data_IF_072831669406
#
_entry.id   IF_072831669406
#
_cell.length_a   1.000
_cell.length_b   1.000
_cell.length_c   1.000
_cell.angle_alpha   90.00
_cell.angle_beta   90.00
_cell.angle_gamma   90.00
#
_symmetry.space_group_name_H-M   'P 1'
#
loop_
_entity.id
_entity.type
_entity.pdbx_description
1 polymer ?
#
# COMPACT_ATOMS: atom_id res chain seq x y z
N UNK A 1 35.63 -14.46 -29.87
CA UNK A 1 36.10 -14.64 -28.62
C UNK A 1 34.48 -14.62 -27.97
N UNK A 2 34.29 -16.08 -27.61
CA UNK A 2 33.42 -16.79 -26.93
C UNK A 2 33.15 -16.96 -25.24
N UNK A 3 32.02 -16.38 -24.77
CA UNK A 3 31.81 -15.59 -23.41
C UNK A 3 31.65 -16.89 -22.57
N UNK A 4 31.98 -17.71 -22.57
CA UNK A 4 31.39 -18.82 -21.39
C UNK A 4 30.59 -18.30 -20.30
N UNK A 5 29.35 -18.51 -19.76
CA UNK A 5 28.54 -18.15 -18.51
C UNK A 5 28.78 -19.26 -17.91
N UNK A 6 29.58 -18.98 -16.65
CA UNK A 6 29.69 -20.76 -15.73
C UNK A 6 28.36 -20.54 -14.97
N UNK A 7 27.10 -21.33 -15.04
CA UNK A 7 25.97 -21.14 -14.72
C UNK A 7 26.97 -22.25 -13.00
N UNK A 8 26.59 -21.74 -12.21
CA UNK A 8 26.61 -21.84 -10.65
C UNK A 8 25.19 -22.45 -10.23
N UNK A 9 25.18 -23.69 -10.34
CA UNK A 9 23.52 -24.62 -9.77
C UNK A 9 23.80 -24.68 -8.43
N UNK A 10 23.09 -24.02 -7.49
CA UNK A 10 23.31 -23.79 -6.12
C UNK A 10 21.49 -24.51 -5.73
N UNK A 11 21.80 -26.42 -6.11
CA UNK A 11 20.62 -27.17 -5.64
C UNK A 11 20.65 -26.71 -4.29
N UNK A 12 19.55 -25.72 -3.80
CA UNK A 12 18.86 -25.66 -2.21
C UNK A 12 17.77 -26.75 -2.29
N UNK A 13 18.46 -27.79 -1.75
CA UNK A 13 17.27 -29.25 -1.10
C UNK A 13 16.09 -28.55 -0.80
N UNK A 14 14.96 -28.66 -1.61
CA UNK A 14 13.50 -28.06 -1.10
C UNK A 14 13.29 -29.34 -0.68
N UNK A 15 12.43 -28.57 1.07
CA UNK A 15 11.33 -29.82 1.57
C UNK A 15 9.93 -29.46 0.46
N UNK A 16 9.55 -31.09 0.61
CA UNK A 16 8.37 -31.76 -0.08
C UNK A 16 7.37 -30.53 0.85
N UNK A 17 7.23 -29.53 -0.09
CA UNK A 17 6.08 -28.79 0.13
C UNK A 17 5.38 -27.90 -0.73
N UNK A 18 3.85 -28.38 -1.29
CA UNK A 18 3.74 -27.63 -2.53
C UNK A 18 4.35 -27.10 -3.50
N UNK A 19 4.43 -28.15 -4.89
CA UNK A 19 4.78 -27.34 -5.82
C UNK A 19 3.89 -26.89 -6.83
N UNK A 20 4.35 -25.48 -7.17
CA UNK A 20 2.81 -24.70 -8.18
C UNK A 20 3.13 -25.82 -9.44
N UNK A 21 2.22 -25.80 -9.60
CA UNK A 21 1.76 -26.82 -11.33
C UNK A 21 0.85 -26.27 -12.20
N UNK A 22 0.27 -25.46 -12.36
CA UNK A 22 -0.27 -24.45 -12.70
C UNK A 22 -0.33 -23.38 -14.01
N UNK A 23 -0.31 -23.60 -15.36
CA UNK A 23 0.32 -22.85 -15.89
C UNK A 23 -0.34 -21.57 -16.28
N UNK A 24 0.29 -20.67 -16.91
CA UNK A 24 -0.24 -19.32 -17.25
C UNK A 24 -0.91 -19.60 -18.34
N UNK A 25 -2.18 -19.41 -18.25
CA UNK A 25 -3.10 -19.38 -19.14
C UNK A 25 -2.76 -18.41 -20.74
N UNK A 26 -3.28 -18.99 -21.51
CA UNK A 26 -2.94 -18.20 -22.87
C UNK A 26 -3.15 -16.45 -22.96
N UNK A 27 -1.60 -15.88 -23.47
CA UNK A 27 -2.18 -14.38 -23.65
C UNK A 27 -2.20 -13.86 -22.20
N UNK A 28 -1.90 -14.37 -21.36
CA UNK A 28 -2.17 -13.73 -19.85
C UNK A 28 -0.46 -13.46 -19.25
N UNK A 29 -0.45 -12.10 -18.15
CA UNK A 29 0.78 -12.02 -17.76
C UNK A 29 0.82 -12.01 -16.05
N UNK A 30 -0.46 -11.98 -16.16
CA UNK A 30 -0.62 -12.88 -14.11
C UNK A 30 -1.96 -14.02 -14.38
N UNK A 31 -2.38 -14.65 -13.55
CA UNK A 31 -3.16 -15.23 -12.85
C UNK A 31 -2.94 -15.96 -11.54
N UNK A 32 -4.11 -16.08 -10.83
CA UNK A 32 -4.38 -16.05 -9.71
C UNK A 32 -5.34 -17.42 -9.25
N UNK A 33 -4.51 -17.60 -8.51
CA UNK A 33 -5.31 -19.25 -7.86
C UNK A 33 -5.26 -19.37 -5.97
N UNK A 34 -6.84 -19.94 -6.09
CA UNK A 34 -6.96 -20.35 -5.04
C UNK A 34 -6.90 -21.94 -4.94
N UNK A 35 -6.11 -22.49 -4.26
CA UNK A 35 -5.70 -24.29 -4.57
C UNK A 35 -5.67 -24.41 -5.75
N UNK A 36 -6.31 -24.74 -6.42
CA UNK A 36 -6.13 -25.19 -8.04
C UNK A 36 -7.65 -24.75 -8.76
N UNK A 37 -7.94 -23.42 -8.16
CA UNK A 37 -9.43 -22.69 -8.95
C UNK A 37 -8.69 -21.25 -9.28
N UNK A 38 -8.86 -21.10 -10.75
CA UNK A 38 -8.59 -19.81 -11.23
C UNK A 38 -9.07 -18.94 -10.93
N UNK A 39 -8.86 -17.77 -9.80
CA UNK A 39 -9.81 -16.77 -9.56
C UNK A 39 -9.59 -15.50 -10.08
N UNK A 40 -8.52 -15.71 -10.67
CA UNK A 40 -8.14 -14.24 -11.53
C UNK A 40 -7.21 -13.91 -12.80
N UNK A 41 -7.43 -14.05 -13.69
CA UNK A 41 -6.25 -13.55 -14.68
C UNK A 41 -6.34 -11.56 -15.05
N UNK A 42 -4.82 -11.66 -15.80
CA UNK A 42 -4.84 -10.29 -16.51
C UNK A 42 -3.96 -10.34 -17.59
N UNK A 43 -3.78 -9.46 -18.44
CA UNK A 43 -2.75 -9.19 -20.04
C UNK A 43 -2.35 -7.86 -19.62
N UNK A 44 -2.40 -7.52 -18.68
CA UNK A 44 -1.89 -5.53 -18.27
C UNK A 44 -0.39 -6.14 -18.17
N UNK A 45 0.06 -5.01 -18.07
CA UNK A 45 1.80 -4.62 -18.13
C UNK A 45 2.04 -4.15 -17.06
N UNK A 46 3.10 -4.28 -16.45
CA UNK A 46 3.97 -3.83 -15.43
C UNK A 46 3.36 -4.37 -14.13
N UNK A 47 2.75 -3.36 -13.36
CA UNK A 47 2.27 -3.62 -12.10
C UNK A 47 0.70 -3.36 -12.29
N UNK A 48 0.12 -2.95 -13.00
CA UNK A 48 -1.13 -3.19 -13.56
C UNK A 48 -2.24 -4.16 -12.91
N UNK A 49 -1.47 -5.29 -13.95
CA UNK A 49 -2.16 -7.10 -13.11
C UNK A 49 -2.48 -7.05 -11.79
N UNK A 50 -1.32 -6.41 -11.25
CA UNK A 50 -1.74 -6.62 -9.41
C UNK A 50 -2.69 -5.59 -8.51
N UNK A 51 -2.59 -4.42 -9.53
CA UNK A 51 -3.47 -3.19 -9.14
C UNK A 51 -5.13 -3.64 -9.39
N UNK A 52 -4.98 -4.43 -10.55
CA UNK A 52 -6.49 -5.10 -10.57
C UNK A 52 -7.04 -6.10 -10.09
N UNK A 53 -5.96 -6.87 -9.59
CA UNK A 53 -5.82 -7.76 -8.40
C UNK A 53 -6.37 -7.13 -7.24
N UNK A 54 -6.18 -6.20 -6.50
CA UNK A 54 -6.23 -5.47 -5.43
C UNK A 54 -7.82 -4.72 -5.53
N UNK A 55 -8.39 -4.28 -6.70
CA UNK A 55 -9.91 -4.15 -6.65
C UNK A 55 -10.51 -5.17 -6.58
N UNK A 56 -10.35 -6.25 -7.59
CA UNK A 56 -10.84 -7.31 -7.38
C UNK A 56 -10.96 -7.83 -6.03
N UNK A 57 -9.89 -8.31 -5.02
CA UNK A 57 -9.78 -8.53 -3.60
C UNK A 57 -10.90 -7.92 -3.02
N UNK A 58 -10.99 -6.52 -3.07
CA UNK A 58 -12.04 -5.54 -2.62
C UNK A 58 -13.60 -5.75 -2.25
N UNK A 59 -14.04 -6.69 -3.85
CA UNK A 59 -15.43 -7.26 -4.18
C UNK A 59 -15.31 -8.39 -4.10
N UNK A 60 -14.25 -9.25 -3.99
CA UNK A 60 -13.86 -11.11 -4.18
C UNK A 60 -15.03 -11.08 -2.32
N UNK A 61 -16.05 -12.77 -2.68
CA UNK A 61 -16.63 -12.84 -0.88
C UNK A 61 -15.99 -14.30 -1.35
N UNK A 62 -14.80 -15.05 -2.11
CA UNK A 62 -14.59 -16.24 -1.84
C UNK A 62 -13.65 -16.79 -0.96
N UNK A 63 -13.40 -18.09 -0.73
CA UNK A 63 -12.43 -17.96 0.23
C UNK A 63 -10.69 -17.77 -0.43
N UNK A 64 -9.63 -17.50 0.32
CA UNK A 64 -8.66 -17.01 0.23
C UNK A 64 -7.61 -17.76 0.95
N UNK A 65 -7.78 -19.24 1.02
CA UNK A 65 -6.75 -19.77 2.14
C UNK A 65 -5.20 -20.06 1.66
N UNK A 66 -5.32 -20.25 0.65
CA UNK A 66 -4.09 -21.06 -0.24
C UNK A 66 -3.78 -20.48 -1.48
N UNK A 67 -3.70 -18.98 -1.51
CA UNK A 67 -3.17 -18.27 -2.51
C UNK A 67 -1.83 -18.56 -3.53
N UNK A 68 -2.08 -18.99 -4.90
CA UNK A 68 -1.02 -18.75 -5.35
C UNK A 68 -1.08 -17.98 -6.60
N UNK A 69 -0.03 -17.29 -7.10
CA UNK A 69 0.41 -16.20 -8.32
C UNK A 69 1.37 -16.50 -9.00
N UNK A 70 1.04 -16.71 -10.50
CA UNK A 70 1.94 -16.90 -11.32
C UNK A 70 1.91 -15.70 -12.60
N UNK A 71 2.97 -14.98 -12.69
CA UNK A 71 3.38 -14.00 -12.99
C UNK A 71 4.51 -13.87 -13.95
N UNK A 72 4.71 -13.37 -15.18
CA UNK A 72 5.47 -13.37 -16.07
C UNK A 72 6.34 -12.88 -15.79
N UNK A 73 6.92 -12.00 -14.73
CA UNK A 73 7.92 -10.78 -14.23
C UNK A 73 7.73 -10.53 -12.82
N UNK A 74 8.30 -10.77 -11.98
CA UNK A 74 8.42 -10.56 -10.45
C UNK A 74 9.66 -9.67 -10.22
N UNK A 75 9.42 -8.95 -9.73
CA UNK A 75 10.87 -7.67 -9.10
C UNK A 75 10.37 -7.32 -7.50
N UNK A 76 11.05 -6.55 -6.98
CA UNK A 76 10.69 -6.56 -5.94
C UNK A 76 9.35 -6.01 -5.21
N UNK A 77 9.10 -4.88 -6.40
CA UNK A 77 7.62 -4.46 -6.69
C UNK A 77 6.40 -5.46 -6.26
N UNK A 78 6.48 -6.27 -7.27
CA UNK A 78 5.43 -7.01 -7.64
C UNK A 78 5.39 -8.40 -6.35
N UNK A 79 6.38 -8.72 -5.59
CA UNK A 79 6.50 -9.12 -4.42
C UNK A 79 5.91 -8.63 -3.57
N UNK A 80 6.06 -7.39 -3.09
CA UNK A 80 5.63 -6.66 -2.10
C UNK A 80 4.21 -6.87 -2.03
N UNK A 81 3.67 -6.23 -3.04
CA UNK A 81 1.71 -6.39 -3.80
C UNK A 81 1.54 -7.84 -3.20
N UNK A 82 2.06 -8.28 -4.15
CA UNK A 82 1.89 -10.28 -3.84
C UNK A 82 1.48 -10.52 -2.35
N UNK A 83 2.66 -10.25 -1.65
CA UNK A 83 2.62 -11.00 -0.18
C UNK A 83 1.77 -9.67 0.74
N UNK A 84 1.49 -8.42 0.35
CA UNK A 84 0.66 -8.01 1.08
C UNK A 84 -0.79 -8.41 0.64
N UNK A 85 -1.21 -8.95 -0.10
CA UNK A 85 -2.56 -9.92 -0.61
C UNK A 85 -2.77 -10.93 -0.30
N UNK A 86 -1.86 -11.54 0.60
CA UNK A 86 -1.85 -13.13 1.16
C UNK A 86 -1.39 -13.94 -0.12
N UNK A 87 -0.99 -13.82 -0.89
CA UNK A 87 -0.27 -14.69 -1.97
C UNK A 87 1.06 -15.26 -1.38
N UNK A 88 0.83 -16.66 -1.23
CA UNK A 88 2.34 -17.13 0.11
C UNK A 88 3.08 -18.04 -0.74
N UNK A 89 2.39 -18.09 -2.47
CA UNK A 89 3.18 -19.38 -3.60
C UNK A 89 3.38 -18.24 -4.80
N UNK A 90 4.41 -17.90 -5.27
CA UNK A 90 4.57 -17.07 -6.19
C UNK A 90 5.66 -17.91 -7.34
N UNK A 91 5.30 -18.29 -8.23
CA UNK A 91 6.10 -18.87 -10.05
C UNK A 91 6.12 -17.79 -10.48
N UNK A 92 7.53 -17.15 -11.14
CA UNK A 92 7.85 -16.18 -12.22
C UNK A 92 8.50 -16.71 -13.46
N UNK A 93 8.00 -16.35 -14.06
CA UNK A 93 8.73 -16.65 -15.76
C UNK A 93 10.22 -15.81 -15.24
N UNK A 94 9.99 -15.24 -14.97
CA UNK A 94 11.68 -14.29 -14.68
C UNK A 94 11.79 -13.39 -13.11
N UNK A 95 12.42 -13.73 -12.21
CA UNK A 95 12.58 -13.20 -11.47
C UNK A 95 13.97 -12.29 -10.91
N UNK A 96 13.73 -11.24 -10.44
CA UNK A 96 15.18 -10.38 -9.84
C UNK A 96 15.60 -10.55 -8.86
N UNK A 97 17.20 -10.82 -8.54
CA UNK A 97 17.61 -10.81 -6.83
C UNK A 97 17.14 -10.06 -5.97
N UNK A 98 16.64 -8.59 -6.06
CA UNK A 98 15.82 -7.99 -4.94
C UNK A 98 14.51 -8.37 -4.57
N UNK A 99 14.03 -9.05 -5.99
CA UNK A 99 12.46 -10.12 -5.37
C UNK A 99 13.01 -11.29 -4.04
N UNK A 100 13.96 -11.89 -4.45
CA UNK A 100 14.52 -13.18 -3.80
C UNK A 100 15.08 -12.45 -2.58
N UNK A 101 16.19 -11.88 -2.05
CA UNK A 101 16.28 -11.02 -0.66
C UNK A 101 15.11 -10.66 -0.06
N UNK A 102 14.28 -9.89 -0.81
CA UNK A 102 12.85 -8.84 0.26
C UNK A 102 12.21 -10.63 0.77
N UNK A 103 12.07 -11.28 0.14
CA UNK A 103 10.78 -12.75 0.37
C UNK A 103 12.00 -13.30 1.44
N UNK A 104 13.05 -13.66 1.40
CA UNK A 104 14.32 -14.00 2.21
C UNK A 104 14.48 -13.37 3.71
N UNK A 105 13.99 -12.08 3.72
CA UNK A 105 14.10 -10.97 5.07
C UNK A 105 12.77 -11.43 5.70
N UNK A 106 11.65 -11.13 5.03
CA UNK A 106 10.29 -11.45 5.43
C UNK A 106 9.92 -12.89 6.05
N UNK A 107 10.96 -13.80 5.39
CA UNK A 107 10.28 -15.34 5.59
C UNK A 107 11.13 -15.37 7.07
N UNK A 108 12.22 -14.38 7.40
CA UNK A 108 13.31 -14.55 8.81
C UNK A 108 12.36 -13.87 9.48
N UNK A 109 11.28 -13.05 9.35
CA UNK A 109 11.20 -12.62 10.40
C UNK A 109 9.77 -13.34 10.71
N UNK A 110 9.10 -13.95 9.67
CA UNK A 110 8.06 -14.72 9.99
C UNK A 110 7.96 -16.53 9.51
N UNK A 111 8.80 -16.86 10.75
CA UNK A 111 8.99 -18.21 10.61
C UNK A 111 7.77 -19.31 9.76
N UNK A 112 6.20 -19.03 11.15
CA UNK A 112 5.35 -19.64 10.76
C UNK A 112 4.49 -19.12 9.58
N UNK A 113 4.96 -18.53 8.60
CA UNK A 113 4.30 -18.22 7.22
C UNK A 113 5.16 -17.39 6.54
N UNK A 114 5.41 -19.14 5.67
CA UNK A 114 6.80 -19.04 4.86
C UNK A 114 5.91 -18.71 3.14
N UNK A 115 6.86 -17.47 2.71
CA UNK A 115 6.71 -17.48 1.49
C UNK A 115 7.20 -18.20 0.39
N UNK A 116 7.05 -18.87 -0.78
CA UNK A 116 7.87 -19.62 -1.27
C UNK A 116 8.25 -18.54 -3.23
N UNK A 117 9.09 -18.86 -3.72
CA UNK A 117 8.75 -17.99 -4.74
C UNK A 117 10.19 -18.79 -5.34
N UNK A 118 9.10 -19.60 -6.91
CA UNK A 118 9.57 -20.30 -7.91
C UNK A 118 9.88 -20.16 -9.27
N UNK A 119 10.97 -19.94 -9.92
CA UNK A 119 11.15 -18.79 -11.36
C UNK A 119 11.68 -19.97 -12.35
N UNK A 120 11.50 -19.51 -13.26
CA UNK A 120 11.84 -20.13 -14.64
C UNK A 120 13.88 -19.52 -15.12
N UNK A 121 13.83 -17.91 -14.92
CA UNK A 121 14.82 -17.13 -15.10
C UNK A 121 15.18 -16.24 -13.99
N UNK A 122 16.09 -16.10 -13.56
CA UNK A 122 17.15 -15.25 -12.69
C UNK A 122 18.04 -14.00 -13.35
N UNK A 123 17.48 -12.92 -12.73
CA UNK A 123 18.51 -11.71 -13.06
C UNK A 123 18.85 -10.74 -12.36
N UNK A 124 19.72 -10.14 -12.51
CA UNK A 124 19.90 -9.09 -11.13
C UNK A 124 19.12 -8.36 -10.83
N UNK A 125 18.61 -7.49 -11.78
CA UNK A 125 17.77 -6.49 -11.65
C UNK A 125 16.86 -6.24 -13.25
N UNK A 126 15.52 -6.26 -12.71
CA UNK A 126 14.29 -5.89 -14.05
C UNK A 126 14.57 -4.51 -14.30
N UNK A 127 15.32 -4.09 -15.36
CA UNK A 127 15.11 -2.47 -15.66
C UNK A 127 13.52 -1.79 -15.66
N UNK A 128 13.78 -1.37 -14.64
CA UNK A 128 12.27 -0.18 -13.87
C UNK A 128 12.43 0.52 -12.97
N UNK A 129 11.89 1.59 -13.47
CA UNK A 129 12.69 3.10 -12.25
C UNK A 129 11.83 2.58 -10.87
N UNK A 130 10.59 1.77 -11.01
CA UNK A 130 9.98 1.31 -9.28
C UNK A 130 11.62 0.74 -8.83
N UNK A 131 11.93 -0.17 -9.33
CA UNK A 131 12.99 -1.05 -8.69
C UNK A 131 14.29 -0.20 -7.81
N UNK A 132 14.52 0.51 -8.52
CA UNK A 132 15.67 1.49 -7.79
C UNK A 132 14.85 2.19 -7.00
N UNK A 133 13.63 2.41 -7.20
CA UNK A 133 13.11 3.35 -5.70
C UNK A 133 12.92 2.88 -4.76
N UNK A 134 12.85 1.05 -4.53
CA UNK A 134 12.56 0.30 -3.39
C UNK A 134 13.57 -0.58 -2.86
N UNK A 135 15.10 -0.23 -3.80
CA UNK A 135 16.16 -0.57 -3.25
C UNK A 135 16.06 -0.64 -1.84
N UNK A 136 16.68 0.83 -1.54
CA UNK A 136 16.41 0.93 0.16
C UNK A 136 15.56 1.31 1.02
N UNK A 137 14.60 0.99 0.45
CA UNK A 137 13.32 0.59 1.29
C UNK A 137 12.83 -0.96 1.91
N UNK A 138 12.75 -0.33 3.47
CA UNK A 138 12.42 -1.58 3.92
C UNK A 138 11.19 -1.89 4.26
N UNK A 139 10.46 -0.96 4.75
CA UNK A 139 9.11 -0.94 5.17
C UNK A 139 8.03 -1.02 4.62
N UNK A 140 7.48 -2.30 4.28
CA UNK A 140 6.22 -2.83 3.55
C UNK A 140 5.06 -2.12 3.20
N UNK A 141 4.60 -0.79 4.12
CA UNK A 141 3.80 0.02 4.12
C UNK A 141 3.87 1.20 3.31
N UNK A 142 5.21 1.66 3.63
CA UNK A 142 6.20 2.85 2.66
C UNK A 142 6.40 2.38 1.42
N UNK A 143 6.61 1.03 1.08
CA UNK A 143 6.83 0.25 -0.26
C UNK A 143 5.60 0.70 -1.27
N UNK A 144 4.19 -0.09 -0.08
CA UNK A 144 2.88 0.48 -1.06
C UNK A 144 2.64 1.44 -1.17
N UNK A 145 2.90 2.01 -0.35
CA UNK A 145 2.36 3.80 -0.59
C UNK A 145 3.02 4.68 -1.37
N UNK A 146 4.51 4.09 -2.05
CA UNK A 146 4.70 4.57 -3.46
C UNK A 146 4.65 3.85 -4.74
N UNK A 147 4.02 2.66 -4.51
CA UNK A 147 3.43 1.97 -5.68
C UNK A 147 2.38 2.23 -5.91
N UNK A 148 1.66 2.63 -4.90
CA UNK A 148 0.27 3.26 -5.23
C UNK A 148 0.07 4.53 -5.90
N UNK A 149 1.25 5.22 -5.56
CA UNK A 149 1.77 6.63 -6.15
C UNK A 149 1.73 6.45 -7.40
N UNK A 150 3.12 5.34 -7.57
CA UNK A 150 3.52 5.41 -8.81
C UNK A 150 2.27 4.96 -10.02
N UNK A 151 1.78 4.15 -9.77
CA UNK A 151 0.46 3.64 -10.29
C UNK A 151 -0.50 4.99 -10.69
N UNK A 152 -0.33 5.63 -9.97
CA UNK A 152 -1.53 6.98 -10.29
C UNK A 152 -2.83 6.77 -9.46
N UNK A 153 -3.04 5.50 -8.42
CA UNK A 153 -3.77 4.93 -8.18
C UNK A 153 -4.29 5.69 -6.70
N UNK A 154 -3.58 6.28 -6.21
CA UNK A 154 -3.89 7.43 -5.23
C UNK A 154 -4.17 8.35 -5.60
N UNK A 155 -5.62 8.65 -6.06
CA UNK A 155 -6.34 9.87 -6.72
C UNK A 155 -6.90 10.53 -5.71
N UNK A 156 -6.67 10.55 -4.05
CA UNK A 156 -7.20 11.08 -2.89
C UNK A 156 -8.41 10.79 -2.53
N UNK A 157 -9.06 11.27 -1.82
CA UNK A 157 -10.40 10.64 -1.45
C UNK A 157 -11.54 11.70 -1.62
N UNK A 158 -12.73 11.43 -2.50
CA UNK A 158 -13.90 12.28 -2.60
C UNK A 158 -14.14 12.53 -1.10
N UNK A 159 -15.02 13.83 -1.09
CA UNK A 159 -15.37 14.65 0.25
C UNK A 159 -17.34 14.86 0.02
N UNK A 160 -17.94 14.60 0.79
CA UNK A 160 -19.11 15.17 0.76
C UNK A 160 -19.39 15.47 1.93
N UNK A 161 -20.48 16.93 1.92
CA UNK A 161 -20.78 17.50 2.83
C UNK A 161 -21.81 18.40 2.43
N UNK A 162 -23.29 18.09 3.33
CA UNK A 162 -24.28 17.93 3.27
C UNK A 162 -24.94 19.16 4.09
N UNK A 163 -25.59 19.87 4.37
CA UNK A 163 -26.18 21.11 4.94
C UNK A 163 -25.45 21.37 6.09
N UNK A 164 -24.17 21.16 6.35
CA UNK A 164 -23.31 21.26 7.58
C UNK A 164 -23.44 22.77 8.24
N UNK A 165 -24.09 22.46 9.53
CA UNK A 165 -24.24 24.02 10.32
C UNK A 165 -23.35 23.31 11.68
N UNK A 166 -22.28 24.93 12.30
CA UNK A 166 -21.84 24.94 13.74
C UNK A 166 -22.06 25.97 14.09
N UNK A 167 -22.51 26.28 15.35
CA UNK A 167 -23.04 27.34 15.98
C UNK A 167 -21.49 28.15 16.46
N UNK A 168 -20.60 27.05 16.84
CA UNK A 168 -19.02 28.13 17.10
C UNK A 168 -18.47 28.48 15.68
N UNK A 169 -18.58 27.87 14.84
CA UNK A 169 -18.34 28.09 13.08
C UNK A 169 -18.94 29.14 12.18
N UNK A 170 -20.14 29.56 13.07
CA UNK A 170 -20.73 31.08 12.65
C UNK A 170 -20.98 30.22 10.99
N UNK A 171 -21.22 29.72 10.22
CA UNK A 171 -21.74 28.84 9.00
C UNK A 171 -22.96 27.94 9.17
N UNK A 172 -24.09 27.98 8.61
CA UNK A 172 -25.13 27.36 8.39
C UNK A 172 -25.34 26.80 6.87
N UNK A 173 -25.97 25.43 6.45
CA UNK A 173 -26.39 25.11 5.84
C UNK A 173 -25.22 24.81 4.63
N UNK A 174 -24.01 24.81 4.76
CA UNK A 174 -22.85 24.61 4.03
C UNK A 174 -22.89 23.30 3.20
N UNK A 175 -22.85 23.37 2.20
CA UNK A 175 -22.60 22.11 1.53
C UNK A 175 -22.13 22.02 0.06
N UNK A 176 -21.26 21.25 -0.15
CA UNK A 176 -20.36 21.00 -1.18
C UNK A 176 -19.48 19.79 -1.30
N UNK A 177 -19.11 19.53 -3.03
CA UNK A 177 -18.34 18.43 -2.80
C UNK A 177 -17.22 18.44 -3.51
N UNK A 178 -16.25 17.63 -2.83
CA UNK A 178 -14.73 17.49 -3.59
C UNK A 178 -14.86 15.85 -4.09
N UNK A 179 -14.42 16.17 -5.55
CA UNK A 179 -13.94 14.71 -6.37
C UNK A 179 -11.92 14.52 -5.94
N UNK A 180 -12.40 13.12 -5.85
CA UNK A 180 -10.41 12.80 -5.81
C UNK A 180 -9.46 13.70 -6.74
N UNK A 181 -8.34 14.42 -5.81
CA UNK A 181 -7.75 14.89 -6.57
C UNK A 181 -7.71 16.60 -6.25
N UNK A 182 -9.21 17.10 -6.07
CA UNK A 182 -9.23 18.23 -6.54
C UNK A 182 -8.45 18.69 -5.07
N UNK A 183 -8.53 20.52 -5.48
CA UNK A 183 -8.05 21.28 -4.30
C UNK A 183 -9.41 22.38 -3.63
N UNK A 184 -9.68 22.07 -2.04
CA UNK A 184 -10.63 23.43 -1.90
C UNK A 184 -9.66 24.46 -1.18
N UNK A 185 -9.89 25.32 -1.64
CA UNK A 185 -9.32 26.67 -1.03
C UNK A 185 -10.74 27.81 -0.62
N UNK A 186 -10.54 27.38 1.16
CA UNK A 186 -11.19 28.62 1.88
C UNK A 186 -10.78 29.93 2.67
N UNK A 187 -11.68 30.68 2.15
CA UNK A 187 -10.92 32.24 2.18
C UNK A 187 -12.50 32.62 2.93
N UNK A 188 -12.10 34.18 3.79
CA UNK A 188 -12.63 34.38 4.48
C UNK A 188 -12.07 35.37 6.24
N UNK A 189 -12.63 36.39 6.44
CA UNK A 189 -11.92 36.84 7.63
C UNK A 189 -11.53 36.20 8.48
N UNK A 190 -11.03 36.79 9.60
CA UNK A 190 -10.65 36.37 10.63
C UNK A 190 -12.11 35.92 11.76
N UNK A 191 -12.01 34.54 12.05
CA UNK A 191 -13.01 34.62 13.20
C UNK A 191 -14.82 33.75 12.33
N UNK A 192 -14.65 33.80 10.96
CA UNK A 192 -15.83 32.88 9.62
C UNK A 192 -15.80 31.74 10.11
N UNK A 193 -15.14 31.03 10.85
CA UNK A 193 -15.03 29.42 11.43
C UNK A 193 -14.50 28.84 10.16
N UNK A 194 -13.46 29.22 9.50
CA UNK A 194 -12.43 28.57 8.41
C UNK A 194 -11.82 27.53 8.97
N UNK A 195 -10.80 27.78 10.78
CA UNK A 195 -10.41 26.71 11.32
C UNK A 195 -11.20 25.52 12.01
N UNK A 196 -12.29 26.12 12.23
CA UNK A 196 -13.29 25.24 12.90
C UNK A 196 -14.18 24.29 11.69
N UNK A 197 -14.31 24.25 10.17
CA UNK A 197 -14.56 23.47 9.19
C UNK A 197 -13.36 22.92 8.64
N UNK A 198 -12.60 22.98 9.13
CA UNK A 198 -11.37 22.52 8.65
C UNK A 198 -10.94 21.17 9.14
N UNK A 199 -11.33 21.66 10.98
CA UNK A 199 -11.39 20.53 12.15
C UNK A 199 -12.81 19.71 12.39
N UNK A 200 -13.73 20.13 11.76
CA UNK A 200 -14.87 19.24 11.38
C UNK A 200 -14.49 18.41 10.32
N UNK A 201 -14.20 18.69 9.05
CA UNK A 201 -13.51 17.67 8.32
C UNK A 201 -12.11 16.52 8.34
N UNK A 202 -11.45 16.88 9.67
CA UNK A 202 -10.53 15.84 10.42
C UNK A 202 -11.15 15.19 11.37
N UNK A 203 -12.63 15.80 11.43
CA UNK A 203 -13.28 14.44 12.25
C UNK A 203 -12.90 15.00 13.82
N UNK A 204 -12.60 15.80 14.31
CA UNK A 204 -11.82 16.18 15.39
C UNK A 204 -13.17 17.05 16.45
N UNK A 205 -14.25 17.45 15.40
CA UNK A 205 -15.51 18.29 16.11
C UNK A 205 -16.86 17.20 15.08
N UNK A 206 -17.69 17.31 15.95
CA UNK A 206 -18.85 16.87 15.54
C UNK A 206 -19.86 18.41 15.10
N UNK A 207 -20.72 18.15 13.99
CA UNK A 207 -21.22 19.26 13.19
C UNK A 207 -22.31 19.37 14.27
N UNK A 208 -23.08 20.32 14.68
CA UNK A 208 -24.16 20.59 15.39
C UNK A 208 -25.54 19.91 14.14
N UNK A 209 -25.50 20.26 13.10
CA UNK A 209 -26.53 19.19 12.23
C UNK A 209 -25.46 19.20 10.23
N UNK A 210 -26.47 18.08 9.92
CA UNK A 210 -25.64 18.00 8.45
C UNK A 210 -25.14 17.26 8.81
N UNK A 211 -24.24 16.46 7.49
CA UNK A 211 -23.33 14.60 7.27
C UNK A 211 -22.17 15.59 6.33
N UNK A 212 -20.95 14.85 7.24
CA UNK A 212 -19.75 14.69 6.34
C UNK A 212 -19.40 13.68 5.79
N UNK A 213 -19.29 13.17 4.52
CA UNK A 213 -19.07 11.64 3.98
C UNK A 213 -17.30 11.45 3.36
N UNK A 214 -16.73 10.77 3.96
CA UNK A 214 -15.06 10.57 2.90
C UNK A 214 -15.10 9.01 2.47
N UNK A 215 -15.00 9.35 0.87
CA UNK A 215 -15.47 8.00 -0.25
C UNK A 215 -17.17 6.98 0.65
N UNK A 216 -18.12 7.86 0.91
CA UNK A 216 -18.92 7.21 1.13
C UNK A 216 -19.35 7.22 2.58
N UNK A 217 -18.33 7.08 3.28
CA UNK A 217 -18.57 6.82 5.03
C UNK A 217 -18.45 8.03 5.44
N UNK A 218 -19.55 7.65 6.20
CA UNK A 218 -19.21 9.15 7.68
C UNK A 218 -18.13 9.40 8.55
N UNK A 219 -17.55 10.63 8.27
CA UNK A 219 -16.64 11.12 9.19
C UNK A 219 -16.23 10.13 10.19
N UNK A 220 -17.27 10.01 11.37
CA UNK A 220 -17.40 9.79 12.38
C UNK A 220 -16.55 7.92 12.46
N UNK A 221 -17.04 7.57 11.11
CA UNK A 221 -16.37 5.72 10.75
C UNK A 221 -15.86 5.60 10.09
N UNK A 222 -14.70 6.75 10.23
CA UNK A 222 -13.39 6.42 9.13
C UNK A 222 -12.22 5.70 9.90
N UNK A 223 -11.78 4.80 8.92
CA UNK A 223 -10.26 4.43 9.63
C UNK A 223 -9.28 5.59 10.79
N UNK A 224 -8.65 5.27 11.23
CA UNK A 224 -7.26 6.05 12.15
C UNK A 224 -6.45 6.28 10.76
N UNK A 225 -6.01 7.59 11.03
CA UNK A 225 -5.04 8.03 9.70
C UNK A 225 -5.54 8.20 8.47
N UNK A 226 -6.83 7.94 7.83
CA UNK A 226 -7.27 8.57 6.88
C UNK A 226 -7.39 10.00 6.60
N UNK A 227 -7.35 10.88 7.49
CA UNK A 227 -7.24 11.86 7.91
C UNK A 227 -5.99 12.92 8.04
N UNK A 228 -5.19 13.63 7.16
CA UNK A 228 -4.03 14.49 8.37
C UNK A 228 -4.51 15.63 8.36
N UNK A 229 -4.19 16.26 9.62
CA UNK A 229 -4.61 17.69 10.06
C UNK A 229 -3.23 18.14 10.16
N UNK A 230 -3.22 19.85 9.32
CA UNK A 230 -1.97 20.39 9.86
C UNK A 230 -2.86 21.47 11.15
N UNK A 231 -2.49 21.39 11.80
CA UNK A 231 -2.38 23.25 13.10
C UNK A 231 -1.92 24.24 12.27
N UNK A 232 -3.35 25.27 12.50
CA UNK A 232 -2.37 26.12 12.11
C UNK A 232 -1.43 27.40 13.33
N UNK A 233 -1.59 26.66 14.62
CA UNK A 233 -0.38 27.03 15.58
C UNK A 233 0.04 25.57 15.73
N UNK A 234 1.55 25.42 15.82
CA UNK A 234 2.28 24.18 16.57
C UNK A 234 2.29 25.22 18.02
N UNK A 235 1.71 24.63 18.65
CA UNK A 235 2.35 24.79 20.13
C UNK A 235 3.40 24.51 20.18
N UNK A 236 4.65 24.87 20.60
CA UNK A 236 5.91 24.70 20.60
C UNK A 236 5.63 23.28 21.73
N UNK A 237 5.26 22.43 20.90
CA UNK A 237 5.80 21.18 22.58
C UNK A 237 7.39 21.14 22.51
N UNK A 238 7.64 21.16 24.29
CA UNK A 238 9.13 21.36 24.71
C UNK A 238 9.27 19.71 24.49
N UNK A 239 9.28 19.11 23.58
CA UNK A 239 9.98 18.12 23.48
C UNK A 239 11.04 18.00 22.78
N UNK A 240 12.29 17.89 22.69
CA UNK A 240 13.28 17.89 22.42
C UNK A 240 13.25 16.68 21.27
N UNK A 241 12.41 16.78 20.54
CA UNK A 241 12.71 15.75 19.21
C UNK A 241 13.44 16.08 18.19
N UNK A 242 14.02 15.07 17.77
CA UNK A 242 14.67 15.55 16.15
C UNK A 242 13.72 15.51 15.10
N UNK A 243 13.80 16.48 13.87
CA UNK A 243 13.53 16.35 12.68
C UNK A 243 12.69 15.48 12.26
N UNK A 244 13.61 13.87 12.27
CA UNK A 244 13.22 12.50 11.68
C UNK A 244 12.62 12.33 12.65
N UNK A 245 12.29 12.31 14.18
CA UNK A 245 11.32 11.96 14.70
C UNK A 245 9.93 12.22 14.85
N UNK A 246 9.63 14.02 14.65
CA UNK A 246 8.85 14.46 13.99
C UNK A 246 8.21 13.99 13.03
N UNK A 247 8.92 13.94 12.31
CA UNK A 247 8.56 13.30 10.68
C UNK A 247 7.76 12.24 11.00
N UNK A 248 8.00 11.28 11.61
CA UNK A 248 8.37 9.66 11.94
C UNK A 248 6.36 9.66 12.77
N UNK A 249 6.46 10.76 13.35
CA UNK A 249 4.89 11.30 14.23
C UNK A 249 3.54 10.99 13.31
N UNK A 250 4.11 10.82 11.61
CA UNK A 250 2.85 11.02 10.93
C UNK A 250 2.85 9.93 10.25
N UNK A 251 3.68 9.13 10.43
CA UNK A 251 3.76 7.29 9.85
C UNK A 251 3.17 6.83 10.48
N UNK A 252 2.54 6.14 10.49
CA UNK A 252 1.63 4.74 10.83
C UNK A 252 2.38 3.83 10.55
N UNK A 253 3.45 3.30 11.32
CA UNK A 253 3.66 1.90 11.07
C UNK A 253 3.17 0.59 11.81
N UNK A 254 2.51 0.03 11.01
CA UNK A 254 1.33 -1.24 11.83
C UNK A 254 2.23 -1.96 12.71
N UNK A 255 3.80 -1.76 12.82
CA UNK A 255 4.56 -3.18 13.67
C UNK A 255 4.61 -2.33 14.51
N UNK A 256 4.25 -3.97 15.39
CA UNK A 256 4.24 -3.72 17.21
C UNK A 256 5.64 -4.12 17.68
N UNK A 257 6.48 -3.26 17.31
CA UNK A 257 7.92 -3.07 17.79
C UNK A 257 8.61 -1.79 18.24
N UNK A 258 7.58 -1.35 19.10
CA UNK A 258 8.37 0.02 19.90
C UNK A 258 9.80 0.07 20.07
N UNK A 259 10.53 -1.48 19.71
CA UNK A 259 12.29 -1.35 19.92
C UNK A 259 13.28 -0.23 18.42
N UNK A 260 12.39 -0.85 17.58
CA UNK A 260 12.97 0.06 16.29
C UNK A 260 12.90 1.45 16.11
N UNK A 261 12.20 2.02 16.29
CA UNK A 261 12.31 3.27 16.37
C UNK A 261 13.69 4.54 17.18
N UNK A 262 13.54 3.46 18.59
CA UNK A 262 14.72 3.81 19.36
C UNK A 262 16.30 3.46 18.87
N UNK A 263 16.22 2.17 17.77
CA UNK A 263 17.54 2.33 17.27
C UNK A 263 18.38 3.24 16.13
N UNK A 264 17.33 3.96 15.48
CA UNK A 264 17.50 4.91 14.71
C UNK A 264 17.85 6.08 15.33
N UNK A 265 17.74 6.47 17.18
CA UNK A 265 18.23 7.58 17.51
C UNK A 265 19.32 7.55 18.75
N UNK A 266 20.35 6.18 18.34
CA UNK A 266 21.54 6.39 18.97
C UNK A 266 22.45 5.66 17.60
#
# INVERSE_FOLDING_TARGET
>A
MQIVYSIIEMNLKMNDSYIYKNPLPQNKTLAVYNNNDLIFTSFGKWLHPLFELDTFFSSYEGPKDNLCAHDTAVGKAAAVLMIRMGIKHIYANLTSRLAIKYIEEINKENPNNIITLEYDALVDRLLCATENQLEDLYNADEMYSLLRQRAKLVQGVSVNVENLSYKFGKFKNLSFNLTPGQRLMIIGENGTGKTTLLRLLAGIHKPDSGTIHIDGKNIQNLDKYTIGYIPQSTDSTQFSLSTEEVAGLGFHSKEKNKTEIIKKAL
#
